data_IF_169184031728
#
_entry.id   IF_169184031728
#
_cell.length_a   1.000
_cell.length_b   1.000
_cell.length_c   1.000
_cell.angle_alpha   90.00
_cell.angle_beta   90.00
_cell.angle_gamma   90.00
#
_symmetry.space_group_name_H-M   'P 1'
#
loop_
_entity.id
_entity.type
_entity.pdbx_description
1 polymer ?
2 non-polymer ?
3 water ?
#
# COMPACT_ATOMS: atom_id res chain seq x y z
N UNK A 3 -12.09 -22.39 5.42
CA UNK A 3 -11.42 -21.15 5.84
C UNK A 3 -9.96 -21.39 6.24
N UNK A 4 -9.19 -21.92 5.30
CA UNK A 4 -7.74 -22.08 5.46
C UNK A 4 -7.03 -21.19 4.46
N UNK A 5 -6.13 -20.34 4.94
CA UNK A 5 -5.49 -19.36 4.08
C UNK A 5 -4.00 -19.58 3.85
N UNK A 6 -3.57 -19.36 2.62
CA UNK A 6 -2.16 -19.22 2.28
C UNK A 6 -1.79 -17.73 2.28
N UNK A 7 -0.77 -17.36 3.06
CA UNK A 7 -0.32 -15.97 3.09
C UNK A 7 1.14 -15.83 2.67
N UNK A 8 1.35 -15.13 1.56
CA UNK A 8 2.68 -15.02 0.98
C UNK A 8 3.18 -13.58 0.97
N UNK A 9 4.19 -13.29 1.77
CA UNK A 9 4.70 -11.94 1.92
C UNK A 9 4.34 -11.44 3.30
N UNK A 10 5.33 -11.42 4.19
CA UNK A 10 5.12 -11.06 5.57
C UNK A 10 6.04 -9.89 5.95
N UNK A 11 5.98 -8.80 5.19
CA UNK A 11 6.84 -7.66 5.41
C UNK A 11 6.16 -6.69 6.35
N UNK A 12 6.50 -5.41 6.19
CA UNK A 12 5.93 -4.35 7.04
C UNK A 12 4.40 -4.38 7.11
N UNK A 14 2.52 -7.09 5.35
CA UNK A 14 2.18 -8.50 5.34
C UNK A 14 2.08 -9.11 6.72
N UNK A 15 3.11 -8.93 7.53
CA UNK A 15 3.11 -9.50 8.86
C UNK A 15 1.87 -9.10 9.69
N UNK A 16 1.59 -7.78 9.84
CA UNK A 16 0.44 -7.48 10.71
C UNK A 16 -0.90 -7.88 10.10
N UNK A 18 -1.41 -10.52 8.29
CA UNK A 18 -1.52 -11.96 8.51
C UNK A 18 -1.80 -12.23 9.97
N UNK A 19 -1.20 -11.44 10.84
CA UNK A 19 -1.46 -11.61 12.25
C UNK A 19 -2.94 -11.34 12.59
N UNK A 20 -3.55 -10.35 11.95
CA UNK A 20 -4.93 -10.00 12.32
C UNK A 20 -5.91 -11.04 11.78
N UNK A 21 -5.46 -11.78 10.79
CA UNK A 21 -6.27 -12.85 10.24
C UNK A 21 -6.29 -14.02 11.24
N UNK A 22 -5.12 -14.31 11.82
CA UNK A 22 -5.01 -15.31 12.87
C UNK A 22 -5.85 -14.94 14.08
N UNK A 23 -5.79 -13.66 14.47
CA UNK A 23 -6.51 -13.24 15.65
C UNK A 23 -8.01 -13.19 15.39
N UNK A 24 -8.37 -13.40 14.13
CA UNK A 24 -9.78 -13.48 13.73
C UNK A 24 -10.29 -14.93 13.66
N UNK A 25 -9.37 -15.89 13.74
CA UNK A 25 -9.75 -17.30 13.78
C UNK A 25 -9.54 -18.08 12.50
N UNK A 26 -8.63 -17.60 11.65
CA UNK A 26 -8.30 -18.31 10.43
C UNK A 26 -7.02 -19.11 10.60
N UNK A 27 -6.92 -20.23 9.88
CA UNK A 27 -5.69 -21.01 9.88
C UNK A 27 -4.84 -20.52 8.72
N UNK A 28 -3.56 -20.26 8.95
CA UNK A 28 -2.73 -19.74 7.87
C UNK A 28 -1.52 -20.61 7.53
N UNK A 29 -1.20 -20.69 6.25
CA UNK A 29 0.10 -21.23 5.83
C UNK A 29 0.90 -20.07 5.29
N UNK A 30 1.93 -19.65 6.04
CA UNK A 30 2.67 -18.46 5.63
C UNK A 30 3.99 -18.79 4.95
N UNK A 31 4.39 -17.92 4.03
CA UNK A 31 5.72 -18.04 3.43
C UNK A 31 6.36 -16.67 3.14
N UNK A 32 7.69 -16.62 3.26
CA UNK A 32 8.42 -15.38 3.03
C UNK A 32 9.90 -15.67 2.86
N UNK A 33 10.54 -14.98 1.92
CA UNK A 33 11.95 -15.21 1.64
C UNK A 33 12.82 -15.05 2.89
N UNK A 34 12.25 -14.42 3.91
CA UNK A 34 13.00 -14.07 5.11
C UNK A 34 12.49 -14.85 6.31
N UNK A 35 13.34 -15.71 6.85
CA UNK A 35 12.94 -16.67 7.88
C UNK A 35 12.39 -16.02 9.14
N UNK A 36 13.03 -14.97 9.63
CA UNK A 36 12.56 -14.26 10.81
C UNK A 36 11.12 -13.74 10.64
N UNK A 37 10.72 -13.46 9.40
CA UNK A 37 9.33 -13.06 9.18
C UNK A 37 8.38 -14.25 9.26
N UNK A 38 8.79 -15.41 8.74
CA UNK A 38 7.91 -16.58 8.90
C UNK A 38 7.82 -16.90 10.39
N UNK A 39 8.94 -16.77 11.09
CA UNK A 39 9.01 -17.13 12.50
C UNK A 39 8.11 -16.25 13.37
N UNK A 40 8.06 -14.97 13.04
CA UNK A 40 7.13 -14.07 13.70
C UNK A 40 5.73 -14.64 13.68
N UNK A 41 5.26 -15.04 12.51
CA UNK A 41 3.89 -15.52 12.38
C UNK A 41 3.65 -16.90 12.91
N UNK A 42 4.71 -17.70 12.93
CA UNK A 42 4.64 -19.03 13.50
C UNK A 42 4.44 -18.95 15.03
N UNK A 43 5.11 -18.00 15.68
CA UNK A 43 4.97 -17.85 17.11
C UNK A 43 3.57 -17.36 17.46
N UNK A 44 2.97 -16.58 16.55
CA UNK A 44 1.63 -16.09 16.80
C UNK A 44 0.58 -17.15 16.42
N UNK A 45 1.05 -18.33 16.00
CA UNK A 45 0.14 -19.44 15.76
C UNK A 45 -0.18 -19.78 14.31
N UNK A 46 0.79 -19.62 13.42
CA UNK A 46 0.62 -20.05 12.04
C UNK A 46 1.62 -21.16 11.73
N UNK A 47 1.32 -21.97 10.71
CA UNK A 47 2.29 -22.96 10.27
C UNK A 47 3.08 -22.38 9.11
N UNK A 48 4.38 -22.61 9.12
CA UNK A 48 5.22 -22.16 8.01
C UNK A 48 5.05 -23.12 6.86
N UNK A 49 4.98 -22.58 5.64
CA UNK A 49 4.95 -23.44 4.47
C UNK A 49 6.35 -23.46 3.86
N UNK A 50 6.75 -24.61 3.36
CA UNK A 50 8.08 -24.73 2.78
C UNK A 50 8.23 -23.79 1.60
N UNK A 51 7.10 -23.46 0.97
CA UNK A 51 7.13 -22.70 -0.26
C UNK A 51 5.84 -21.96 -0.50
N UNK A 52 5.87 -20.98 -1.40
CA UNK A 52 4.63 -20.39 -1.84
C UNK A 52 3.72 -21.53 -2.29
N UNK A 53 4.20 -22.32 -3.25
CA UNK A 53 3.46 -23.49 -3.73
C UNK A 53 2.89 -24.35 -2.60
N UNK A 54 3.75 -24.77 -1.67
CA UNK A 54 3.29 -25.57 -0.54
C UNK A 54 2.12 -24.87 0.16
N UNK A 55 2.37 -23.64 0.59
CA UNK A 55 1.38 -22.86 1.32
C UNK A 55 0.03 -22.98 0.64
N UNK A 56 0.02 -22.65 -0.64
CA UNK A 56 -1.16 -22.71 -1.49
C UNK A 56 -1.83 -24.10 -1.56
N UNK A 57 -1.03 -25.16 -1.65
CA UNK A 57 -1.61 -26.51 -1.71
C UNK A 57 -2.38 -26.82 -0.44
N UNK A 58 -3.70 -26.91 -0.58
CA UNK A 58 -4.58 -27.05 0.56
C UNK A 58 -5.46 -25.85 0.90
N UNK A 59 -5.25 -24.71 0.25
CA UNK A 59 -5.89 -23.45 0.66
C UNK A 59 -7.24 -23.08 0.00
N UNK A 60 -8.16 -22.52 0.79
CA UNK A 60 -9.39 -21.90 0.28
C UNK A 60 -9.10 -20.55 -0.41
N UNK A 61 -8.34 -19.68 0.26
CA UNK A 61 -7.95 -18.38 -0.30
C UNK A 61 -6.44 -18.14 -0.21
N UNK A 62 -5.90 -17.55 -1.26
CA UNK A 62 -4.48 -17.20 -1.32
C UNK A 62 -4.33 -15.68 -1.34
N UNK A 63 -3.62 -15.14 -0.34
CA UNK A 63 -3.38 -13.70 -0.27
C UNK A 63 -1.90 -13.40 -0.39
N UNK A 64 -1.57 -12.41 -1.22
CA UNK A 64 -0.18 -11.97 -1.36
C UNK A 64 0.03 -10.49 -1.09
N UNK A 66 3.29 -8.32 -1.57
CA UNK A 66 4.69 -8.20 -1.97
C UNK A 66 5.01 -6.77 -2.43
N UNK A 67 6.30 -6.46 -2.58
CA UNK A 67 6.69 -5.05 -2.77
C UNK A 67 6.32 -4.43 -4.12
N UNK A 68 6.46 -5.14 -5.23
CA UNK A 68 6.27 -4.49 -6.53
C UNK A 68 5.77 -5.39 -7.68
N UNK A 69 5.65 -4.78 -8.86
CA UNK A 69 5.18 -5.43 -10.09
C UNK A 69 6.01 -6.67 -10.43
N UNK A 70 7.31 -6.47 -10.61
CA UNK A 70 8.26 -7.56 -10.84
C UNK A 70 7.93 -8.78 -10.01
N UNK A 71 8.02 -8.64 -8.69
CA UNK A 71 7.93 -9.79 -7.80
C UNK A 71 6.61 -10.50 -7.95
N UNK A 72 5.55 -9.73 -8.12
CA UNK A 72 4.21 -10.27 -8.12
C UNK A 72 3.93 -11.07 -9.40
N UNK A 73 4.27 -10.47 -10.53
CA UNK A 73 4.18 -11.18 -11.81
C UNK A 73 5.11 -12.39 -11.77
N UNK A 74 6.30 -12.21 -11.21
CA UNK A 74 7.24 -13.29 -11.11
C UNK A 74 6.60 -14.49 -10.43
N UNK A 75 5.99 -14.25 -9.29
CA UNK A 75 5.50 -15.33 -8.44
C UNK A 75 4.24 -15.99 -8.97
N UNK A 76 3.48 -15.26 -9.78
CA UNK A 76 2.26 -15.82 -10.34
C UNK A 76 2.43 -16.26 -11.77
N UNK A 77 3.53 -15.90 -12.41
CA UNK A 77 3.62 -16.03 -13.86
C UNK A 77 4.78 -16.85 -14.42
N UNK A 78 4.51 -18.15 -14.56
CA UNK A 78 5.30 -19.05 -15.37
C UNK A 78 6.24 -18.32 -16.33
N UNK A 80 5.62 -22.54 -14.73
CA UNK A 80 6.40 -22.76 -13.52
C UNK A 80 5.86 -21.91 -12.38
N UNK A 81 5.73 -20.62 -12.65
CA UNK A 81 5.18 -19.68 -11.68
C UNK A 81 4.04 -20.25 -10.88
N UNK A 82 3.99 -19.88 -9.61
CA UNK A 82 3.03 -20.45 -8.67
C UNK A 82 1.59 -20.48 -9.19
N UNK A 83 1.23 -19.52 -10.02
CA UNK A 83 -0.15 -19.50 -10.48
C UNK A 83 -0.59 -20.81 -11.20
N UNK A 84 0.35 -21.54 -11.82
CA UNK A 84 -0.01 -22.81 -12.44
C UNK A 84 -0.42 -23.80 -11.34
N UNK A 85 0.48 -23.99 -10.37
CA UNK A 85 0.27 -24.92 -9.26
C UNK A 85 -0.94 -24.60 -8.39
N UNK A 86 -1.64 -23.49 -8.64
CA UNK A 86 -2.55 -22.99 -7.60
C UNK A 86 -3.72 -23.93 -7.24
N UNK A 87 -4.94 -23.68 -7.71
CA UNK A 87 -6.07 -24.32 -7.04
C UNK A 87 -7.40 -24.36 -7.82
N UNK A 88 -8.45 -24.96 -7.22
CA UNK A 88 -9.73 -25.21 -7.91
C UNK A 88 -10.73 -24.06 -7.82
N UNK A 89 -11.50 -24.01 -6.73
CA UNK A 89 -12.42 -22.92 -6.48
C UNK A 89 -11.87 -21.96 -5.43
N UNK A 90 -10.57 -21.74 -5.45
CA UNK A 90 -9.93 -20.91 -4.43
C UNK A 90 -9.98 -19.41 -4.77
N UNK A 91 -10.17 -18.60 -3.73
CA UNK A 91 -10.24 -17.14 -3.82
C UNK A 91 -8.85 -16.53 -3.75
N UNK A 92 -8.45 -15.80 -4.79
CA UNK A 92 -7.15 -15.17 -4.76
C UNK A 92 -7.24 -13.67 -4.56
N UNK A 93 -6.51 -13.19 -3.56
CA UNK A 93 -6.54 -11.79 -3.15
C UNK A 93 -5.17 -11.16 -3.32
N UNK A 94 -5.01 -10.39 -4.37
CA UNK A 94 -3.73 -9.76 -4.62
C UNK A 94 -3.71 -8.32 -4.11
N UNK A 95 -3.13 -8.17 -2.92
CA UNK A 95 -3.15 -6.90 -2.15
C UNK A 95 -1.90 -6.04 -2.31
N UNK A 96 -0.91 -6.49 -3.08
CA UNK A 96 0.23 -5.62 -3.36
C UNK A 96 -0.25 -4.43 -4.19
N UNK A 97 0.54 -3.37 -4.19
CA UNK A 97 0.31 -2.23 -5.04
C UNK A 97 1.20 -2.40 -6.26
N UNK A 98 0.56 -2.63 -7.41
CA UNK A 98 1.30 -2.85 -8.63
C UNK A 98 0.59 -2.12 -9.76
N UNK A 99 1.26 -2.03 -10.90
CA UNK A 99 0.70 -1.35 -12.06
C UNK A 99 -0.55 -2.05 -12.57
N UNK A 100 -1.60 -1.27 -12.81
CA UNK A 100 -2.89 -1.75 -13.36
C UNK A 100 -2.68 -2.75 -14.49
N UNK A 101 -1.93 -2.37 -15.52
CA UNK A 101 -1.59 -3.30 -16.58
C UNK A 101 -1.21 -4.63 -15.97
N UNK A 102 -0.20 -4.60 -15.11
CA UNK A 102 0.28 -5.81 -14.47
C UNK A 102 -0.81 -6.59 -13.73
N UNK A 103 -1.79 -5.88 -13.19
CA UNK A 103 -2.87 -6.54 -12.47
C UNK A 103 -3.92 -7.09 -13.41
N UNK A 104 -4.21 -6.35 -14.48
CA UNK A 104 -5.17 -6.84 -15.46
C UNK A 104 -4.65 -8.12 -16.12
N UNK A 105 -3.34 -8.20 -16.28
CA UNK A 105 -2.75 -9.39 -16.88
C UNK A 105 -2.99 -10.59 -15.97
N UNK A 106 -2.63 -10.45 -14.70
CA UNK A 106 -2.78 -11.52 -13.73
C UNK A 106 -4.25 -11.92 -13.59
N UNK A 107 -5.16 -10.94 -13.44
CA UNK A 107 -6.59 -11.23 -13.43
C UNK A 107 -7.02 -12.17 -14.55
N UNK A 108 -6.64 -11.81 -15.79
CA UNK A 108 -7.05 -12.58 -16.95
C UNK A 108 -6.55 -14.03 -16.90
N UNK A 109 -5.38 -14.24 -16.30
CA UNK A 109 -4.87 -15.61 -16.12
C UNK A 109 -5.65 -16.35 -15.03
N UNK A 110 -6.15 -15.58 -14.06
CA UNK A 110 -7.04 -16.13 -13.05
C UNK A 110 -8.31 -16.61 -13.72
N UNK A 111 -8.87 -15.76 -14.57
CA UNK A 111 -10.03 -16.11 -15.38
C UNK A 111 -9.75 -17.40 -16.12
N UNK A 112 -8.62 -17.43 -16.81
CA UNK A 112 -8.26 -18.56 -17.67
C UNK A 112 -7.97 -19.81 -16.85
N UNK A 113 -8.52 -19.86 -15.64
CA UNK A 113 -8.36 -21.01 -14.74
C UNK A 113 -9.47 -21.06 -13.70
N UNK A 114 -10.57 -20.35 -13.96
CA UNK A 114 -11.73 -20.39 -13.10
C UNK A 114 -11.56 -19.73 -11.74
N UNK A 115 -10.30 -19.51 -11.35
CA UNK A 115 -9.99 -18.88 -10.07
C UNK A 115 -10.60 -17.49 -10.01
N UNK A 116 -11.35 -17.25 -8.95
CA UNK A 116 -11.88 -15.91 -8.70
C UNK A 116 -10.83 -15.07 -7.98
N UNK A 118 -9.11 -11.07 -7.02
CA UNK A 118 -9.37 -9.65 -6.84
C UNK A 118 -8.04 -8.93 -6.72
N UNK A 119 -7.92 -7.75 -7.34
CA UNK A 119 -6.85 -6.85 -6.93
C UNK A 119 -7.37 -6.00 -5.78
N UNK A 120 -6.73 -6.10 -4.63
CA UNK A 120 -7.18 -5.35 -3.47
C UNK A 120 -6.03 -4.63 -2.78
N UNK A 121 -5.44 -3.65 -3.45
CA UNK A 121 -4.38 -2.87 -2.83
C UNK A 121 -4.85 -2.17 -1.55
N UNK A 122 -3.90 -1.94 -0.68
CA UNK A 122 -4.18 -1.34 0.62
C UNK A 122 -3.66 0.09 0.74
N UNK A 123 -4.46 0.92 1.40
CA UNK A 123 -4.06 2.26 1.78
C UNK A 123 -4.14 2.29 3.29
N UNK A 124 -3.31 3.09 3.92
CA UNK A 124 -3.13 3.06 5.37
C UNK A 124 -1.65 2.80 5.55
N UNK A 125 -1.20 2.61 6.78
CA UNK A 125 0.20 2.26 6.94
C UNK A 125 0.41 1.08 7.85
N UNK A 126 1.67 0.91 8.26
CA UNK A 126 2.08 -0.08 9.25
C UNK A 126 1.23 0.00 10.51
N UNK A 127 0.96 1.21 10.95
CA UNK A 127 0.13 1.47 12.12
C UNK A 127 -1.32 1.01 11.93
N UNK A 128 -1.83 1.14 10.71
CA UNK A 128 -3.20 0.75 10.41
C UNK A 128 -3.32 -0.73 10.07
N UNK A 129 -2.27 -1.29 9.48
CA UNK A 129 -2.18 -2.74 9.25
C UNK A 129 -2.27 -3.48 10.58
N UNK A 130 -1.60 -2.95 11.60
CA UNK A 130 -1.58 -3.51 12.94
C UNK A 130 -2.94 -3.40 13.63
N UNK A 131 -3.59 -2.26 13.46
CA UNK A 131 -4.86 -1.98 14.12
C UNK A 131 -6.05 -2.63 13.42
N UNK A 132 -5.82 -3.22 12.24
CA UNK A 132 -6.90 -3.78 11.46
C UNK A 132 -7.86 -2.74 10.89
N UNK A 133 -7.34 -1.54 10.59
CA UNK A 133 -8.15 -0.42 10.14
C UNK A 133 -7.89 -0.01 8.68
N UNK A 134 -7.15 -0.84 7.96
CA UNK A 134 -6.73 -0.54 6.59
C UNK A 134 -7.91 -0.29 5.66
N UNK A 135 -7.65 0.44 4.57
CA UNK A 135 -8.62 0.64 3.51
C UNK A 135 -8.26 -0.22 2.31
N UNK A 136 -9.22 -1.01 1.83
CA UNK A 136 -9.00 -1.77 0.61
C UNK A 136 -9.71 -1.11 -0.57
N UNK A 138 -10.76 -2.25 -4.36
CA UNK A 138 -10.90 -3.56 -4.99
C UNK A 138 -11.41 -3.49 -6.43
N UNK A 139 -10.69 -4.13 -7.35
CA UNK A 139 -11.21 -4.42 -8.68
C UNK A 139 -11.73 -5.86 -8.69
N UNK A 140 -12.60 -6.20 -9.65
CA UNK A 140 -13.12 -7.56 -9.79
C UNK A 140 -14.63 -7.71 -9.62
N UNK A 141 -15.10 -8.95 -9.52
CA UNK A 141 -16.54 -9.23 -9.42
C UNK A 141 -17.11 -9.00 -8.03
N UNK A 142 -18.32 -8.46 -7.97
CA UNK A 142 -19.03 -8.37 -6.70
C UNK A 142 -19.10 -9.78 -6.14
N UNK A 143 -19.23 -10.74 -7.04
CA UNK A 143 -19.26 -12.14 -6.69
C UNK A 143 -18.15 -12.45 -5.70
N UNK A 144 -16.92 -12.34 -6.18
CA UNK A 144 -15.75 -12.57 -5.35
C UNK A 144 -15.80 -11.70 -4.10
N UNK A 145 -15.89 -10.39 -4.30
CA UNK A 145 -15.86 -9.43 -3.20
C UNK A 145 -16.64 -9.89 -1.98
N UNK A 146 -17.92 -10.22 -2.16
CA UNK A 146 -18.75 -10.65 -1.05
C UNK A 146 -18.22 -11.91 -0.39
N UNK A 147 -17.69 -12.82 -1.20
CA UNK A 147 -17.04 -14.01 -0.64
C UNK A 147 -15.87 -13.55 0.23
N UNK A 148 -15.19 -12.50 -0.23
CA UNK A 148 -13.95 -12.04 0.38
C UNK A 148 -14.18 -11.12 1.58
N UNK A 149 -15.30 -10.43 1.59
CA UNK A 149 -15.54 -9.39 2.58
C UNK A 149 -15.10 -9.73 4.02
N UNK A 150 -15.46 -10.93 4.51
CA UNK A 150 -15.19 -11.25 5.92
C UNK A 150 -13.70 -11.18 6.26
N UNK A 151 -12.85 -11.48 5.29
CA UNK A 151 -11.41 -11.34 5.47
C UNK A 151 -10.98 -9.88 5.50
N UNK A 152 -11.44 -9.11 4.51
CA UNK A 152 -11.16 -7.70 4.45
C UNK A 152 -11.55 -7.00 5.75
N UNK A 153 -12.67 -7.42 6.32
CA UNK A 153 -13.16 -6.81 7.54
C UNK A 153 -12.24 -7.15 8.71
N UNK A 154 -11.59 -8.31 8.64
CA UNK A 154 -10.67 -8.73 9.68
C UNK A 154 -9.37 -7.92 9.61
N UNK A 156 -9.20 -4.94 7.85
CA UNK A 156 -9.51 -3.55 7.60
C UNK A 156 -10.88 -3.02 7.95
N UNK A 157 -11.12 -1.78 7.56
CA UNK A 157 -12.35 -1.05 7.84
C UNK A 157 -13.04 -0.64 6.54
N UNK A 158 -12.67 0.47 5.94
CA UNK A 158 -13.29 0.84 4.67
C UNK A 158 -12.94 -0.14 3.55
N UNK A 159 -13.99 -0.67 2.93
CA UNK A 159 -13.85 -1.56 1.80
C UNK A 159 -14.61 -0.91 0.65
N UNK A 160 -13.88 -0.39 -0.32
CA UNK A 160 -14.51 0.19 -1.51
C UNK A 160 -14.39 -0.76 -2.70
N UNK A 161 -15.50 -0.97 -3.40
CA UNK A 161 -15.45 -1.68 -4.67
C UNK A 161 -15.21 -0.64 -5.74
N UNK A 162 -14.02 -0.66 -6.33
CA UNK A 162 -13.61 0.39 -7.25
C UNK A 162 -13.93 0.09 -8.72
N UNK A 163 -14.24 -1.17 -9.04
CA UNK A 163 -14.60 -1.52 -10.41
C UNK A 163 -14.21 -2.94 -10.72
N UNK A 164 -13.99 -3.23 -12.01
CA UNK A 164 -13.60 -4.57 -12.47
C UNK A 164 -12.09 -4.76 -12.47
N UNK A 165 -11.62 -5.90 -13.01
CA UNK A 165 -10.21 -6.22 -13.01
C UNK A 165 -9.34 -4.98 -13.14
N UNK A 166 -8.55 -4.68 -12.11
CA UNK A 166 -7.57 -3.63 -12.21
C UNK A 166 -7.97 -2.33 -11.55
N UNK A 167 -9.26 -2.13 -11.37
CA UNK A 167 -9.78 -0.89 -10.81
C UNK A 167 -9.17 -0.55 -9.44
N UNK A 168 -8.90 -1.59 -8.66
CA UNK A 168 -8.31 -1.38 -7.36
C UNK A 168 -7.02 -0.61 -7.49
N UNK A 169 -6.09 -1.17 -8.26
CA UNK A 169 -4.80 -0.55 -8.50
C UNK A 169 -4.97 0.85 -9.04
N UNK A 170 -5.99 1.07 -9.86
CA UNK A 170 -6.15 2.37 -10.50
C UNK A 170 -6.49 3.41 -9.45
N UNK A 171 -7.41 3.04 -8.56
CA UNK A 171 -7.87 3.97 -7.55
C UNK A 171 -6.75 4.27 -6.58
N UNK A 172 -5.98 3.24 -6.25
CA UNK A 172 -4.86 3.35 -5.32
C UNK A 172 -3.79 4.32 -5.84
N UNK A 173 -3.39 4.08 -7.07
CA UNK A 173 -2.44 4.92 -7.78
C UNK A 173 -2.92 6.35 -7.86
N UNK A 174 -4.18 6.55 -8.19
CA UNK A 174 -4.72 7.88 -8.29
C UNK A 174 -4.70 8.52 -6.92
N UNK A 175 -5.12 7.78 -5.91
CA UNK A 175 -5.19 8.35 -4.57
C UNK A 175 -3.83 8.78 -4.05
N UNK A 176 -2.82 7.94 -4.26
CA UNK A 176 -1.51 8.18 -3.66
C UNK A 176 -0.75 9.27 -4.39
N UNK A 177 -1.03 9.43 -5.67
CA UNK A 177 -0.45 10.55 -6.43
C UNK A 177 -0.97 11.91 -5.90
N UNK A 178 -2.27 11.98 -5.66
CA UNK A 178 -2.87 13.19 -5.11
C UNK A 178 -2.32 13.45 -3.69
N UNK A 179 -2.21 12.37 -2.91
CA UNK A 179 -1.52 12.48 -1.62
C UNK A 179 -0.13 13.15 -1.77
N UNK A 180 0.66 12.71 -2.75
CA UNK A 180 2.00 13.22 -2.85
C UNK A 180 1.89 14.71 -3.10
N UNK A 181 0.92 15.06 -3.93
CA UNK A 181 0.75 16.45 -4.33
C UNK A 181 0.34 17.31 -3.13
N UNK A 182 -0.63 16.87 -2.35
CA UNK A 182 -1.11 17.71 -1.26
C UNK A 182 -0.05 17.77 -0.15
N UNK A 184 3.33 17.61 -0.61
CA UNK A 184 4.29 18.62 -1.05
C UNK A 184 3.68 20.04 -0.97
N UNK A 185 2.44 20.17 -1.43
CA UNK A 185 1.76 21.44 -1.41
C UNK A 185 1.67 21.91 0.03
N UNK A 186 1.45 20.98 0.95
CA UNK A 186 1.39 21.35 2.35
C UNK A 186 2.76 21.77 2.89
N UNK A 187 3.80 21.00 2.58
CA UNK A 187 5.13 21.40 3.04
C UNK A 187 5.56 22.76 2.50
N UNK A 188 5.30 23.06 1.23
CA UNK A 188 5.75 24.34 0.69
C UNK A 188 4.98 25.52 1.29
N UNK A 189 3.69 25.30 1.53
CA UNK A 189 2.83 26.35 2.09
C UNK A 189 3.24 26.62 3.54
N UNK A 191 6.15 26.19 4.81
CA UNK A 191 7.43 26.87 4.88
C UNK A 191 7.36 28.32 4.38
N UNK A 192 6.39 28.61 3.52
CA UNK A 192 6.21 29.98 3.03
C UNK A 192 5.69 30.89 4.15
N UNK A 193 4.71 30.41 4.89
CA UNK A 193 4.13 31.21 5.96
C UNK A 193 5.15 31.43 7.07
N UNK A 194 5.77 30.36 7.52
CA UNK A 194 6.82 30.49 8.52
C UNK A 194 7.88 31.52 8.09
N UNK A 195 8.29 31.48 6.83
CA UNK A 195 9.36 32.36 6.38
C UNK A 195 8.87 33.81 6.32
N UNK A 196 7.56 33.99 6.30
CA UNK A 196 7.00 35.32 6.28
C UNK A 196 6.45 35.74 7.63
N UNK A 197 6.79 34.96 8.65
CA UNK A 197 6.66 35.41 10.02
C UNK A 197 5.62 34.69 10.86
N UNK A 198 4.92 33.74 10.25
CA UNK A 198 3.82 33.07 10.95
C UNK A 198 4.32 31.97 11.87
N UNK A 199 3.55 31.67 12.90
CA UNK A 199 3.83 30.52 13.75
C UNK A 199 3.27 29.31 13.07
N UNK A 200 4.12 28.29 12.94
CA UNK A 200 3.77 27.06 12.24
C UNK A 200 2.39 26.53 12.66
N UNK A 201 2.18 26.40 13.96
CA UNK A 201 0.98 25.77 14.49
C UNK A 201 -0.25 26.58 14.16
N UNK A 202 -0.14 27.90 14.28
CA UNK A 202 -1.20 28.80 13.90
C UNK A 202 -1.54 28.68 12.42
N UNK A 203 -0.53 28.81 11.56
CA UNK A 203 -0.74 28.67 10.13
C UNK A 203 -1.42 27.35 9.79
N UNK A 204 -1.01 26.29 10.49
CA UNK A 204 -1.51 24.97 10.17
C UNK A 204 -3.01 24.89 10.39
N UNK A 205 -3.44 25.32 11.58
CA UNK A 205 -4.84 25.23 11.96
C UNK A 205 -5.74 26.03 11.02
N UNK A 206 -5.25 27.19 10.63
CA UNK A 206 -5.97 28.02 9.69
C UNK A 206 -6.23 27.27 8.38
N UNK A 208 -6.01 24.11 7.75
CA UNK A 208 -6.74 22.87 8.01
C UNK A 208 -8.23 23.13 8.00
N UNK A 209 -8.66 24.18 8.69
CA UNK A 209 -10.09 24.51 8.82
C UNK A 209 -10.63 25.26 7.60
N UNK A 210 -9.76 25.48 6.61
CA UNK A 210 -10.11 26.33 5.49
C UNK A 210 -10.05 25.66 4.13
N UNK A 211 -10.12 26.46 3.07
CA UNK A 211 -10.19 25.88 1.74
C UNK A 211 -8.87 25.16 1.36
N UNK A 212 -7.78 25.46 2.06
CA UNK A 212 -6.53 24.79 1.82
C UNK A 212 -6.46 23.43 2.51
N UNK A 213 -7.58 23.02 3.09
CA UNK A 213 -7.60 21.87 3.97
C UNK A 213 -7.44 20.54 3.27
N UNK A 214 -6.75 19.62 3.91
CA UNK A 214 -6.46 18.34 3.30
C UNK A 214 -6.06 17.29 4.29
N UNK A 215 -6.03 16.06 3.81
CA UNK A 215 -5.65 14.95 4.64
C UNK A 215 -4.41 15.23 5.46
N UNK A 216 -3.34 15.67 4.79
CA UNK A 216 -2.07 15.84 5.48
C UNK A 216 -2.19 16.79 6.67
N UNK A 217 -2.89 17.90 6.46
CA UNK A 217 -3.04 18.90 7.52
C UNK A 217 -3.93 18.35 8.63
N UNK A 218 -4.72 17.35 8.29
CA UNK A 218 -5.63 16.80 9.28
C UNK A 218 -4.84 15.91 10.21
N UNK A 219 -3.99 15.07 9.64
CA UNK A 219 -3.46 13.95 10.37
C UNK A 219 -1.97 13.74 10.23
N UNK A 220 -1.33 14.48 9.35
CA UNK A 220 0.05 14.14 8.97
C UNK A 220 0.93 15.36 8.65
N UNK A 221 0.90 16.37 9.51
CA UNK A 221 1.57 17.61 9.18
C UNK A 221 3.07 17.37 8.98
N UNK A 222 3.63 17.87 7.88
CA UNK A 222 5.05 17.67 7.60
C UNK A 222 5.94 18.61 8.40
N UNK A 223 5.36 19.55 9.14
CA UNK A 223 6.18 20.52 9.87
C UNK A 223 6.43 20.12 11.34
N UNK A 224 7.71 20.03 11.72
CA UNK A 224 8.07 19.45 13.03
C UNK A 224 7.53 20.30 14.16
N UNK A 225 6.89 19.66 15.12
CA UNK A 225 6.32 20.36 16.25
C UNK A 225 4.82 20.57 16.14
N UNK A 226 4.32 20.69 14.92
CA UNK A 226 2.89 20.94 14.73
C UNK A 226 2.07 19.82 15.32
N UNK A 228 2.91 16.51 17.47
CA UNK A 228 3.93 15.74 18.18
C UNK A 228 3.93 14.24 17.86
N UNK A 229 2.78 13.76 17.43
CA UNK A 229 2.56 12.35 17.13
C UNK A 229 3.06 11.92 15.74
N UNK A 230 3.41 12.91 14.91
CA UNK A 230 3.75 12.70 13.49
C UNK A 230 5.23 12.43 13.25
N UNK A 231 5.55 11.81 12.12
CA UNK A 231 6.95 11.49 11.75
C UNK A 231 7.86 12.72 11.82
N UNK A 232 7.29 13.87 11.48
CA UNK A 232 8.04 15.12 11.43
C UNK A 232 8.54 15.51 12.82
N UNK A 233 7.78 15.15 13.84
CA UNK A 233 8.13 15.53 15.19
C UNK A 233 9.20 14.61 15.77
N UNK A 234 9.45 13.49 15.07
CA UNK A 234 10.53 12.58 15.43
C UNK A 234 11.50 12.38 14.26
N UNK A 235 11.94 13.49 13.68
CA UNK A 235 12.93 13.50 12.60
C UNK A 235 12.62 12.52 11.45
N UNK A 236 11.34 12.30 11.16
CA UNK A 236 10.93 11.53 9.98
C UNK A 236 11.32 10.06 9.99
N UNK A 237 11.42 9.47 11.17
CA UNK A 237 11.63 8.04 11.27
C UNK A 237 10.30 7.26 11.16
N UNK A 238 10.36 6.03 10.69
CA UNK A 238 9.15 5.21 10.61
C UNK A 238 8.18 5.75 9.57
N UNK A 239 6.90 5.43 9.74
CA UNK A 239 5.89 5.83 8.78
C UNK A 239 6.01 5.19 7.40
N UNK A 240 5.57 5.92 6.39
CA UNK A 240 5.58 5.45 5.00
C UNK A 240 6.81 5.98 4.26
N UNK A 242 9.76 7.32 1.93
CA UNK A 242 9.86 8.18 0.75
C UNK A 242 10.08 7.38 -0.52
N UNK A 243 10.93 6.37 -0.41
CA UNK A 243 11.24 5.44 -1.50
C UNK A 243 9.98 4.75 -2.03
N UNK A 244 9.08 4.35 -1.14
CA UNK A 244 7.84 3.69 -1.56
C UNK A 244 6.91 4.69 -2.25
N UNK A 246 7.82 7.18 -4.03
CA UNK A 246 8.38 7.38 -5.37
C UNK A 246 7.95 6.25 -6.30
N UNK A 247 7.92 5.04 -5.77
CA UNK A 247 7.49 3.87 -6.52
C UNK A 247 6.05 4.05 -6.99
N UNK A 248 5.17 4.35 -6.06
CA UNK A 248 3.76 4.65 -6.38
C UNK A 248 3.60 5.73 -7.45
N UNK A 249 4.34 6.83 -7.32
CA UNK A 249 4.32 7.88 -8.32
C UNK A 249 4.74 7.32 -9.67
N UNK A 250 5.64 6.35 -9.63
CA UNK A 250 6.15 5.75 -10.84
C UNK A 250 5.05 4.99 -11.52
N UNK A 251 4.28 4.25 -10.71
CA UNK A 251 3.13 3.50 -11.23
C UNK A 251 2.07 4.44 -11.82
N UNK A 252 1.99 5.63 -11.25
CA UNK A 252 1.00 6.59 -11.69
C UNK A 252 1.40 7.09 -13.08
N UNK A 253 2.66 7.46 -13.25
CA UNK A 253 3.18 7.76 -14.58
C UNK A 253 2.84 6.67 -15.60
N UNK A 254 2.89 5.42 -15.17
CA UNK A 254 2.68 4.32 -16.09
C UNK A 254 1.26 4.34 -16.59
N UNK A 255 0.34 4.53 -15.66
CA UNK A 255 -1.07 4.60 -16.00
C UNK A 255 -1.37 5.78 -16.90
N UNK A 256 -0.72 6.91 -16.64
CA UNK A 256 -0.99 8.12 -17.39
C UNK A 256 -0.57 7.96 -18.83
N UNK A 257 0.53 7.25 -19.06
CA UNK A 257 1.08 7.13 -20.39
C UNK A 257 0.18 6.23 -21.24
N UNK A 258 -0.42 5.24 -20.59
CA UNK A 258 -1.33 4.34 -21.27
C UNK A 258 -2.58 5.10 -21.74
N UNK A 259 -3.05 5.99 -20.87
CA UNK A 259 -4.27 6.74 -21.14
C UNK A 259 -3.96 8.11 -21.74
N UNK A 260 -2.70 8.38 -22.04
CA UNK A 260 -2.30 9.68 -22.58
C UNK A 260 -2.76 10.82 -21.68
N UNK A 261 -2.76 10.56 -20.39
CA UNK A 261 -3.20 11.52 -19.40
C UNK A 261 -2.09 12.51 -19.05
N UNK A 262 -2.47 13.74 -18.74
CA UNK A 262 -1.49 14.75 -18.32
C UNK A 262 -1.49 14.86 -16.81
N UNK A 263 -0.30 14.77 -16.19
CA UNK A 263 -0.18 14.80 -14.72
C UNK A 263 0.90 15.76 -14.20
N UNK A 264 0.76 17.05 -14.53
CA UNK A 264 1.83 17.99 -14.24
C UNK A 264 2.25 18.03 -12.76
N UNK A 266 1.52 15.59 -10.23
CA UNK A 266 2.08 14.28 -9.94
C UNK A 266 3.50 14.07 -10.48
N UNK A 267 3.72 14.34 -11.76
CA UNK A 267 5.07 14.22 -12.34
C UNK A 267 6.11 15.13 -11.65
N UNK A 268 5.69 16.34 -11.29
CA UNK A 268 6.59 17.24 -10.59
C UNK A 268 6.88 16.65 -9.21
N UNK A 269 5.84 16.18 -8.53
CA UNK A 269 6.00 15.54 -7.23
C UNK A 269 7.02 14.42 -7.35
N UNK A 270 6.87 13.61 -8.40
CA UNK A 270 7.82 12.54 -8.66
C UNK A 270 9.25 13.09 -8.79
N UNK A 271 9.42 14.08 -9.65
CA UNK A 271 10.74 14.67 -9.82
C UNK A 271 11.37 15.06 -8.49
N UNK A 272 10.54 15.58 -7.58
CA UNK A 272 11.00 16.08 -6.28
C UNK A 272 11.35 14.93 -5.32
N UNK A 273 10.48 13.93 -5.24
CA UNK A 273 10.85 12.76 -4.49
C UNK A 273 12.16 12.13 -4.96
N UNK A 274 12.49 12.22 -6.24
CA UNK A 274 13.73 11.56 -6.69
C UNK A 274 14.91 12.37 -6.18
N UNK A 275 14.75 13.68 -6.16
CA UNK A 275 15.77 14.58 -5.62
C UNK A 275 16.04 14.16 -4.17
N UNK A 276 14.97 13.94 -3.44
CA UNK A 276 15.02 13.54 -2.05
C UNK A 276 15.81 12.24 -1.91
N UNK A 277 15.58 11.31 -2.83
CA UNK A 277 16.28 10.04 -2.74
C UNK A 277 17.77 10.28 -2.98
N UNK A 278 18.08 11.23 -3.84
CA UNK A 278 19.48 11.59 -4.09
C UNK A 278 20.14 12.10 -2.81
N UNK A 279 19.35 12.78 -1.96
CA UNK A 279 19.86 13.35 -0.73
C UNK A 279 19.91 12.35 0.42
N UNK A 280 19.64 11.09 0.14
CA UNK A 280 19.83 10.00 1.10
C UNK A 280 18.65 9.68 1.99
N UNK A 281 17.47 10.15 1.60
CA UNK A 281 16.27 10.07 2.43
C UNK A 281 15.29 8.95 2.08
N UNK A 282 15.73 8.00 1.25
CA UNK A 282 14.82 6.93 0.80
C UNK A 282 14.05 6.21 1.92
N UNK A 283 14.67 6.06 3.08
CA UNK A 283 14.09 5.26 4.16
C UNK A 283 13.38 6.13 5.22
N UNK A 284 13.31 7.41 4.97
CA UNK A 284 12.57 8.32 5.82
C UNK A 284 11.09 8.40 5.43
N UNK A 285 10.28 8.92 6.34
CA UNK A 285 8.86 9.10 6.06
C UNK A 285 8.66 10.08 4.92
N UNK A 286 7.65 9.87 4.10
CA UNK A 286 7.49 10.66 2.89
C UNK A 286 7.32 12.15 3.19
N UNK A 287 6.96 12.50 4.42
CA UNK A 287 6.81 13.92 4.77
C UNK A 287 8.16 14.61 4.90
N UNK A 288 9.23 13.83 4.87
CA UNK A 288 10.58 14.38 4.93
C UNK A 288 10.78 15.32 3.75
N UNK A 289 9.81 15.33 2.85
CA UNK A 289 9.83 16.23 1.72
C UNK A 289 9.90 17.67 2.23
N UNK A 290 9.44 17.87 3.46
CA UNK A 290 9.54 19.18 4.14
C UNK A 290 10.95 19.75 4.12
N UNK A 291 11.95 18.87 4.07
CA UNK A 291 13.36 19.27 4.15
C UNK A 291 13.81 20.06 2.91
N UNK A 292 13.14 19.86 1.79
CA UNK A 292 13.41 20.67 0.61
C UNK A 292 13.14 22.16 0.85
N UNK A 293 12.20 22.48 1.73
CA UNK A 293 11.82 23.88 1.95
C UNK A 293 12.42 24.52 3.18
N UNK A 294 12.82 23.70 4.15
CA UNK A 294 13.41 24.22 5.38
C UNK A 294 14.80 23.67 5.63
N UNK A 295 15.79 24.56 5.63
CA UNK A 295 17.21 24.23 5.90
C UNK A 295 17.48 24.00 7.39
N UNK A 296 17.01 24.94 8.22
CA UNK A 296 17.28 24.96 9.64
C UNK A 296 17.03 23.64 10.35
N UNK A 297 16.34 22.73 9.68
CA UNK A 297 16.05 21.42 10.26
C UNK A 297 17.33 20.69 10.66
#
# INVERSE_FOLDING_TARGET
GXKQIAFIGLGHXGAPXATNLLKAGYLLNVFDLVQSAVDGLVAAGASAARSARDAVQGADVVISXLPASQHVEGLYLDDDGLLAHIAPGTLVLECSTIAPTSARKIHAAARERGLAXLDAPVSGGTAGAAAGTLTFXVGGDAEALEKARPLFEAXGRNIFHAGPDGAGQVAKVCNNQLLAVLXIGTAEAXALGVANGLEAKVLAEIXRRSSGGNWALEVYNPWPGVXENAPASRDYSGGFXAQLXAKDLGLAQEAAQASASSTPXGSLALSLYRLLLKQGYAERDFSVVQKLFDPTQGQ
#
